data_IF_116483149646
#
_entry.id   IF_116483149646
#
_cell.length_a   1.000
_cell.length_b   1.000
_cell.length_c   1.000
_cell.angle_alpha   90.00
_cell.angle_beta   90.00
_cell.angle_gamma   90.00
#
_symmetry.space_group_name_H-M   'P 1'
#
loop_
_entity.id
_entity.type
_entity.pdbx_description
1 polymer ?
#
# COMPACT_ATOMS: atom_id res chain seq x y z
N UNK A 1 -43.11 20.69 49.45
CA UNK A 1 -41.48 20.28 48.85
C UNK A 1 -41.20 19.36 48.60
N UNK A 2 -41.70 18.04 48.33
CA UNK A 2 -41.64 16.81 48.08
C UNK A 2 -41.90 16.78 46.77
N UNK A 3 -42.84 17.05 46.05
CA UNK A 3 -43.63 17.13 44.53
C UNK A 3 -42.51 17.88 43.85
N UNK A 4 -41.79 18.76 44.18
CA UNK A 4 -40.45 19.35 43.42
C UNK A 4 -39.43 18.48 43.31
N UNK A 5 -39.04 17.71 44.37
CA UNK A 5 -37.63 17.10 44.56
C UNK A 5 -38.18 15.87 43.76
N UNK A 6 -39.32 15.41 43.61
CA UNK A 6 -39.75 14.55 42.17
C UNK A 6 -39.51 14.53 41.27
N UNK A 7 -40.08 16.09 41.03
CA UNK A 7 -39.76 16.20 39.32
C UNK A 7 -38.39 17.08 39.06
N UNK A 8 -37.85 16.73 40.30
CA UNK A 8 -36.24 17.15 39.71
C UNK A 8 -35.22 15.99 39.66
N UNK A 9 -35.79 14.94 40.34
CA UNK A 9 -35.06 13.61 40.23
C UNK A 9 -35.65 12.92 39.10
N UNK A 10 -37.07 12.72 38.28
CA UNK A 10 -37.22 12.69 37.01
C UNK A 10 -36.75 13.44 35.99
N UNK A 11 -36.54 14.69 36.03
CA UNK A 11 -35.41 15.12 35.02
C UNK A 11 -34.14 15.13 35.01
N UNK A 12 -33.76 14.80 36.35
CA UNK A 12 -32.50 14.24 36.36
C UNK A 12 -32.33 12.79 35.71
N UNK A 13 -32.98 11.77 36.15
CA UNK A 13 -33.04 10.44 35.36
C UNK A 13 -33.49 10.40 33.57
N UNK A 14 -34.19 11.75 33.20
CA UNK A 14 -33.98 11.49 31.94
C UNK A 14 -32.65 12.39 31.31
N UNK A 15 -32.36 13.30 31.95
CA UNK A 15 -30.86 13.67 31.38
C UNK A 15 -29.45 12.37 31.59
N UNK A 16 -29.27 11.87 32.30
CA UNK A 16 -29.04 10.65 32.53
C UNK A 16 -29.18 9.28 31.19
N UNK A 17 -30.47 9.24 30.95
CA UNK A 17 -30.93 8.49 29.69
C UNK A 17 -30.39 9.43 28.54
N UNK A 18 -30.17 10.97 28.10
CA UNK A 18 -29.75 11.89 27.38
C UNK A 18 -28.36 11.71 27.03
N UNK A 19 -27.41 11.75 28.14
CA UNK A 19 -25.79 11.61 28.01
C UNK A 19 -25.47 10.22 27.91
N UNK A 20 -26.13 9.04 28.24
CA UNK A 20 -26.20 7.92 27.77
C UNK A 20 -26.07 7.73 26.73
N UNK A 21 -27.28 7.99 25.98
CA UNK A 21 -28.15 7.44 24.33
C UNK A 21 -26.59 8.56 23.53
N UNK A 22 -26.36 10.01 24.29
CA UNK A 22 -25.41 10.35 23.33
C UNK A 22 -23.81 9.85 23.57
N UNK A 23 -23.65 9.49 24.33
CA UNK A 23 -21.99 8.68 24.69
C UNK A 23 -22.38 7.29 23.94
N UNK A 24 -23.30 7.08 23.93
CA UNK A 24 -23.48 5.37 23.33
C UNK A 24 -23.07 5.55 21.72
N UNK A 25 -24.18 6.84 21.06
CA UNK A 25 -24.35 7.28 19.63
C UNK A 25 -22.99 7.96 19.29
N UNK A 26 -22.12 8.46 20.28
CA UNK A 26 -20.45 8.85 20.05
C UNK A 26 -19.62 7.58 19.76
N UNK A 27 -19.33 7.16 21.26
CA UNK A 27 -18.76 5.10 20.48
C UNK A 27 -19.20 4.62 19.38
N UNK A 28 -20.47 4.80 18.89
CA UNK A 28 -20.68 4.10 17.87
C UNK A 28 -20.16 4.62 16.72
N UNK A 29 -19.96 5.81 16.51
CA UNK A 29 -19.50 6.63 15.54
C UNK A 29 -17.73 6.39 15.45
N UNK A 30 -17.89 6.54 16.48
CA UNK A 30 -16.11 6.03 16.58
C UNK A 30 -15.72 4.67 16.14
N UNK A 31 -16.62 4.07 16.92
CA UNK A 31 -15.86 2.61 16.00
C UNK A 31 -16.40 2.21 14.69
N UNK A 32 -17.73 2.51 13.87
CA UNK A 32 -17.90 2.81 12.42
C UNK A 32 -16.42 3.10 12.12
N UNK A 33 -15.70 4.80 12.38
CA UNK A 33 -14.59 5.22 11.60
C UNK A 33 -13.01 4.55 12.09
N UNK A 34 -13.29 3.31 13.01
CA UNK A 34 -12.02 2.51 13.22
C UNK A 34 -12.15 1.33 12.16
N UNK A 35 -13.65 0.62 12.36
CA UNK A 35 -13.94 -0.05 11.38
C UNK A 35 -13.70 -0.12 10.07
N UNK A 36 -13.76 1.51 9.45
CA UNK A 36 -13.74 1.68 7.98
C UNK A 36 -12.01 1.77 7.90
N UNK A 37 -10.99 2.46 8.94
CA UNK A 37 -9.67 2.36 8.68
C UNK A 37 -9.47 0.99 8.62
N UNK A 38 -9.76 -0.07 9.24
CA UNK A 38 -9.43 -1.55 9.23
C UNK A 38 -9.69 -1.95 7.68
N UNK A 39 -10.28 -1.96 7.12
CA UNK A 39 -10.96 -1.96 6.16
C UNK A 39 -10.09 -1.57 5.10
N UNK A 40 -10.14 -0.24 4.93
CA UNK A 40 -9.14 0.77 4.37
C UNK A 40 -7.66 0.00 4.04
N UNK A 41 -7.26 -0.63 5.22
CA UNK A 41 -5.90 -0.54 5.42
C UNK A 41 -5.78 -1.88 4.08
N UNK A 42 -6.98 -3.02 5.00
CA UNK A 42 -6.91 -4.01 4.17
C UNK A 42 -6.89 -4.60 2.78
N UNK A 43 -7.93 -3.63 2.15
CA UNK A 43 -7.95 -3.42 0.63
C UNK A 43 -6.76 -2.42 0.31
N UNK A 44 -6.03 -1.58 0.89
CA UNK A 44 -4.31 -1.60 0.46
C UNK A 44 -3.67 -2.35 0.57
N UNK A 45 -3.26 -3.41 1.55
CA UNK A 45 -2.18 -4.48 1.15
C UNK A 45 -2.86 -5.63 0.44
N UNK A 46 -4.18 -5.95 0.10
CA UNK A 46 -4.41 -6.59 -1.27
C UNK A 46 -4.29 -6.13 -2.27
N UNK A 47 -4.51 -4.62 -1.92
CA UNK A 47 -4.28 -4.02 -3.86
C UNK A 47 -2.40 -3.79 -4.24
N UNK A 48 -1.37 -3.95 -3.33
CA UNK A 48 -0.20 -3.95 -3.03
C UNK A 48 0.13 -5.25 -2.75
N UNK A 49 -0.48 -6.38 -2.75
CA UNK A 49 -0.08 -7.78 -2.99
C UNK A 49 -0.82 -7.95 -4.79
N UNK A 50 -1.73 -6.98 -5.04
CA UNK A 50 -1.66 -7.59 -6.39
C UNK A 50 -1.25 -6.75 -7.45
N UNK A 51 -0.63 -5.32 -7.22
CA UNK A 51 0.09 -4.57 -7.61
C UNK A 51 1.60 -4.31 -7.28
N UNK A 52 2.91 -5.05 -8.12
CA UNK A 52 4.31 -5.04 -8.27
C UNK A 52 4.71 -3.64 -8.23
N UNK A 53 5.08 -3.12 -7.49
CA UNK A 53 6.39 -1.97 -7.38
C UNK A 53 5.24 -0.56 -6.94
N UNK A 54 4.45 -1.01 -6.09
CA UNK A 54 3.88 0.02 -5.60
C UNK A 54 4.18 1.10 -4.50
N UNK A 55 5.07 -0.15 -3.96
CA UNK A 55 6.12 0.18 -2.60
C UNK A 55 5.35 -0.06 -1.17
N UNK A 56 5.85 -0.19 -0.20
CA UNK A 56 5.73 0.30 1.44
C UNK A 56 6.67 0.74 1.99
N UNK A 57 6.54 1.41 3.62
CA UNK A 57 7.32 2.09 3.87
C UNK A 57 8.79 1.23 4.01
N UNK A 58 9.22 -0.43 4.67
CA UNK A 58 9.79 -0.95 4.65
C UNK A 58 11.27 -1.63 2.75
N UNK A 59 10.24 -0.65 2.21
CA UNK A 59 11.11 -0.54 0.84
C UNK A 59 12.11 -0.96 0.39
N UNK A 60 12.86 -2.04 0.55
CA UNK A 60 14.46 -1.33 -0.05
C UNK A 60 14.85 -0.28 -1.39
N UNK A 61 16.03 0.26 -1.14
CA UNK A 61 16.50 0.97 -2.21
C UNK A 61 16.38 -0.26 -3.13
N UNK A 62 17.42 -1.13 -3.04
CA UNK A 62 17.28 -2.32 -4.01
C UNK A 62 16.14 -2.90 -4.60
N UNK A 63 14.78 -3.14 -4.29
CA UNK A 63 13.80 -3.50 -4.13
C UNK A 63 13.47 -2.87 -5.54
N UNK A 64 12.78 -0.95 -5.23
CA UNK A 64 12.79 -0.12 -6.15
C UNK A 64 13.71 -0.13 -6.82
N UNK A 65 14.89 0.20 -6.98
CA UNK A 65 15.45 0.22 -8.19
C UNK A 65 15.29 -1.24 -8.97
N UNK A 66 15.05 -2.23 -8.55
CA UNK A 66 14.77 -3.83 -9.41
C UNK A 66 13.51 -3.54 -10.00
N UNK A 67 12.59 -3.08 -9.79
CA UNK A 67 11.34 -2.70 -10.57
C UNK A 67 11.23 -1.40 -11.41
N UNK A 68 12.00 -0.57 -11.35
CA UNK A 68 12.37 0.50 -12.10
C UNK A 68 12.90 0.22 -13.29
N UNK A 69 14.16 -1.31 -13.22
CA UNK A 69 14.84 -1.45 -14.19
C UNK A 69 13.96 -2.32 -14.92
N UNK A 70 13.25 -3.40 -14.27
CA UNK A 70 12.24 -4.42 -15.29
C UNK A 70 10.83 -4.03 -15.55
N UNK A 71 10.37 -2.46 -15.27
CA UNK A 71 9.73 -2.16 -16.02
C UNK A 71 10.23 -1.16 -17.41
N UNK A 72 11.44 -0.83 -17.51
CA UNK A 72 12.42 -0.23 -18.44
C UNK A 72 12.86 -1.24 -19.19
N UNK A 73 12.82 -2.74 -18.96
CA UNK A 73 13.60 -3.23 -19.75
C UNK A 73 12.33 -4.47 -20.61
N UNK A 74 11.18 -4.13 -19.79
CA UNK A 74 9.86 -4.81 -19.98
C UNK A 74 9.33 -3.58 -21.42
N UNK A 75 9.18 -2.28 -21.22
CA UNK A 75 9.38 -1.25 -22.49
C UNK A 75 10.64 -1.42 -23.45
N UNK A 76 11.57 -1.84 -23.31
CA UNK A 76 12.59 -2.30 -23.99
C UNK A 76 12.32 -2.81 -25.49
N UNK A 77 11.88 -4.21 -24.64
CA UNK A 77 11.42 -5.42 -25.33
C UNK A 77 10.48 -5.88 -26.12
N UNK A 78 9.21 -5.17 -25.03
CA UNK A 78 7.81 -5.14 -25.91
C UNK A 78 7.62 -4.04 -26.99
N UNK A 79 7.76 -2.98 -27.24
CA UNK A 79 8.00 -1.87 -28.06
C UNK A 79 9.22 -2.39 -29.27
N UNK A 80 8.68 -3.03 -30.24
CA UNK A 80 9.28 -3.07 -31.90
C UNK A 80 10.30 -1.67 -32.27
N UNK A 81 9.55 -0.60 -32.09
CA UNK A 81 10.83 0.36 -32.68
C UNK A 81 11.86 0.50 -31.45
N UNK A 82 11.48 0.52 -29.82
CA UNK A 82 12.23 0.41 -29.49
C UNK A 82 13.77 -0.28 -29.11
N UNK A 83 13.18 -1.72 -29.19
CA UNK A 83 14.05 -2.77 -29.48
C UNK A 83 14.87 -2.61 -31.24
N UNK A 84 14.17 -2.08 -32.09
CA UNK A 84 15.32 -2.39 -33.19
C UNK A 84 16.04 -1.26 -33.44
N UNK A 85 16.10 0.27 -32.35
CA UNK A 85 16.50 1.56 -31.78
C UNK A 85 18.15 1.06 -31.24
N UNK A 86 17.75 -0.02 -30.28
CA UNK A 86 18.84 -0.56 -29.41
C UNK A 86 20.02 -1.19 -29.77
N UNK A 87 19.21 -2.19 -31.16
CA UNK A 87 19.46 -3.39 -31.84
C UNK A 87 20.58 -2.64 -32.80
N UNK A 88 20.10 -1.37 -33.52
CA UNK A 88 20.50 -0.81 -34.37
C UNK A 88 22.07 -0.06 -33.71
N UNK A 89 22.06 0.72 -32.14
CA UNK A 89 22.64 1.57 -31.24
C UNK A 89 23.91 0.29 -30.79
N UNK A 90 23.71 -0.88 -30.73
CA UNK A 90 24.70 -1.92 -29.88
C UNK A 90 24.95 -2.68 -31.30
N UNK A 91 24.86 -2.83 -32.82
CA UNK A 91 25.37 -3.22 -34.08
C UNK A 91 24.71 -5.13 -33.79
N UNK A 92 23.97 -5.19 -32.86
CA UNK A 92 23.65 -7.01 -32.59
C UNK A 92 22.68 -6.84 -33.29
N UNK A 93 21.89 -8.40 -33.59
CA UNK A 93 20.76 -8.72 -34.01
C UNK A 93 19.83 -8.12 -32.98
N UNK A 94 18.65 -8.55 -33.29
CA UNK A 94 17.31 -7.67 -32.65
C UNK A 94 17.08 -9.29 -31.70
N UNK A 95 17.06 -10.23 -31.99
CA UNK A 95 16.74 -11.42 -31.42
C UNK A 95 17.85 -11.41 -30.10
N UNK A 96 19.16 -10.91 -30.45
CA UNK A 96 20.25 -11.16 -29.26
C UNK A 96 20.38 -10.14 -28.64
N UNK A 97 19.81 -8.94 -29.06
CA UNK A 97 19.61 -7.87 -27.86
C UNK A 97 18.31 -7.79 -27.04
N UNK A 98 17.01 -8.68 -27.70
CA UNK A 98 15.88 -8.95 -27.13
C UNK A 98 16.46 -10.24 -25.73
N UNK A 99 17.27 -11.31 -26.39
CA UNK A 99 17.60 -11.85 -24.80
C UNK A 99 18.46 -11.65 -23.84
N UNK A 100 19.46 -10.38 -24.00
CA UNK A 100 20.29 -9.93 -23.17
C UNK A 100 19.46 -9.50 -22.45
N UNK A 101 18.19 -8.64 -22.75
CA UNK A 101 17.49 -7.93 -21.90
C UNK A 101 16.56 -8.20 -21.08
N UNK A 102 16.31 -9.53 -21.80
CA UNK A 102 15.38 -10.55 -20.75
C UNK A 102 15.68 -11.20 -19.93
N UNK A 103 17.40 -11.71 -20.27
CA UNK A 103 18.70 -12.11 -19.30
C UNK A 103 18.47 -10.97 -18.00
N UNK A 104 18.87 -10.13 -18.34
CA UNK A 104 18.90 -8.94 -17.42
C UNK A 104 17.69 -8.51 -16.53
N UNK A 105 16.51 -8.61 -16.93
CA UNK A 105 15.41 -8.77 -16.38
C UNK A 105 15.28 -9.52 -14.86
N UNK A 106 15.98 -10.60 -14.46
CA UNK A 106 15.92 -11.65 -14.05
C UNK A 106 16.60 -11.16 -12.26
N UNK A 107 17.83 -10.13 -12.32
CA UNK A 107 18.51 -9.66 -11.63
C UNK A 107 19.06 -8.20 -12.07
N UNK A 108 18.36 -7.06 -12.67
CA UNK A 108 18.94 -5.67 -13.26
C UNK A 108 19.77 -5.22 -12.34
N UNK A 109 19.97 -5.26 -10.70
CA UNK A 109 20.67 -4.54 -10.23
C UNK A 109 22.16 -5.21 -9.28
N UNK A 110 21.78 -6.41 -9.72
CA UNK A 110 22.83 -7.60 -9.13
C UNK A 110 22.16 -8.15 -7.24
N UNK A 111 23.04 -8.61 -6.68
CA UNK A 111 22.22 -9.14 -5.84
C UNK A 111 21.44 -8.30 -4.70
N UNK A 112 20.64 -8.65 -3.90
CA UNK A 112 19.97 -7.57 -3.04
C UNK A 112 21.62 -7.40 -1.78
N UNK A 113 21.89 -5.91 -1.49
CA UNK A 113 22.47 -5.49 -0.37
C UNK A 113 22.03 -6.62 0.77
N UNK A 114 23.16 -7.04 1.78
CA UNK A 114 23.06 -7.74 3.43
C UNK A 114 21.67 -6.74 4.05
N UNK A 115 20.97 -7.04 5.11
CA UNK A 115 20.18 -6.22 5.68
C UNK A 115 21.01 -6.02 7.16
N UNK A 116 20.88 -5.14 7.93
CA UNK A 116 21.43 -5.22 9.25
C UNK A 116 20.81 -6.39 10.07
N UNK A 117 19.53 -6.89 9.83
CA UNK A 117 18.57 -7.60 10.48
C UNK A 117 19.06 -8.88 10.03
N UNK A 118 20.10 -9.15 9.13
CA UNK A 118 20.43 -10.59 8.91
C UNK A 118 21.96 -11.65 9.33
N UNK A 119 22.64 -10.39 10.16
CA UNK A 119 24.16 -9.76 10.81
C UNK A 119 24.17 -10.89 12.13
N UNK A 120 22.95 -11.59 12.91
CA UNK A 120 22.61 -12.15 14.11
C UNK A 120 22.82 -13.26 13.98
#
# INVERSE_FOLDING_TARGET
MCRRKFRELGARAEDWKRLAHQTFQSLARYLSRVADKLRAQQELERLQQKYIGTGHPDTTSWEWKSNIMRDTYSSLVGHPPMLAFLSLAQGEPAAKTRFKLLKNMVQPCGPPPARDEDEV
#
